data_IF_345152036731
#
_entry.id   IF_345152036731
#
_cell.length_a   1.000
_cell.length_b   1.000
_cell.length_c   1.000
_cell.angle_alpha   90.00
_cell.angle_beta   90.00
_cell.angle_gamma   90.00
#
_symmetry.space_group_name_H-M   'P 1'
#
loop_
_entity.id
_entity.type
_entity.pdbx_description
1 polymer ?
#
# COMPACT_ATOMS: atom_id res chain seq x y z
N UNK A 1 -31.12 -32.83 64.47
CA UNK A 1 -31.75 -32.92 63.30
C UNK A 1 -31.33 -32.34 61.64
N UNK A 2 -31.78 -30.77 62.48
CA UNK A 2 -30.99 -29.84 61.46
C UNK A 2 -29.97 -29.85 61.10
N UNK A 3 -27.97 -30.21 61.42
CA UNK A 3 -27.00 -30.00 61.40
C UNK A 3 -26.82 -31.58 60.47
N UNK A 4 -27.77 -32.52 60.45
CA UNK A 4 -28.05 -33.64 59.36
C UNK A 4 -28.63 -33.47 58.18
N UNK A 5 -29.28 -33.02 58.30
CA UNK A 5 -29.80 -32.08 57.13
C UNK A 5 -29.28 -31.25 55.78
N UNK A 6 -28.37 -30.67 57.12
CA UNK A 6 -27.59 -29.81 56.26
C UNK A 6 -26.21 -29.86 55.34
N UNK A 7 -26.22 -31.05 56.05
CA UNK A 7 -24.44 -31.78 55.71
C UNK A 7 -25.08 -32.99 54.91
N UNK A 8 -26.34 -33.53 54.04
CA UNK A 8 -26.86 -34.26 53.28
C UNK A 8 -27.22 -33.43 52.40
N UNK A 9 -27.98 -31.92 52.39
CA UNK A 9 -27.53 -31.17 51.06
C UNK A 9 -26.37 -30.38 50.60
N UNK A 10 -25.49 -30.41 51.48
CA UNK A 10 -24.20 -30.10 50.70
C UNK A 10 -23.40 -30.57 50.31
N UNK A 11 -23.79 -32.25 50.56
CA UNK A 11 -23.24 -33.14 49.87
C UNK A 11 -23.71 -33.41 48.80
N UNK A 12 -25.33 -33.59 48.43
CA UNK A 12 -25.85 -33.91 47.35
C UNK A 12 -25.38 -32.38 46.23
N UNK A 13 -25.59 -31.88 46.82
CA UNK A 13 -25.16 -30.05 45.70
C UNK A 13 -23.75 -30.65 45.28
N UNK A 14 -22.50 -30.37 46.34
CA UNK A 14 -21.50 -31.19 45.71
C UNK A 14 -21.21 -32.26 44.76
N UNK A 15 -22.17 -33.24 44.68
CA UNK A 15 -21.99 -34.17 43.93
C UNK A 15 -22.64 -33.79 43.02
N UNK A 16 -24.14 -33.19 42.75
CA UNK A 16 -24.18 -32.65 41.80
C UNK A 16 -23.51 -32.14 40.40
N UNK A 17 -22.45 -30.74 41.37
CA UNK A 17 -21.69 -30.25 40.43
C UNK A 17 -20.36 -30.87 40.15
N UNK A 18 -20.37 -32.21 40.53
CA UNK A 18 -18.86 -33.12 40.27
C UNK A 18 -19.64 -34.04 38.90
N UNK A 19 -20.70 -34.52 38.13
CA UNK A 19 -21.01 -34.97 37.58
C UNK A 19 -21.28 -34.05 36.02
N UNK A 20 -22.26 -32.91 36.34
CA UNK A 20 -21.99 -31.97 35.36
C UNK A 20 -20.86 -31.85 34.49
N UNK A 21 -19.52 -31.92 34.59
CA UNK A 21 -18.18 -31.48 33.42
C UNK A 21 -17.86 -32.87 32.90
N UNK A 22 -18.93 -34.66 33.43
CA UNK A 22 -18.13 -35.44 32.43
C UNK A 22 -19.03 -36.05 31.62
N UNK A 23 -19.89 -35.19 31.02
CA UNK A 23 -20.69 -35.70 29.99
C UNK A 23 -20.86 -34.54 28.67
N UNK A 24 -20.10 -33.58 28.60
CA UNK A 24 -20.08 -32.85 27.04
C UNK A 24 -19.56 -34.25 26.37
N UNK A 25 -19.72 -34.65 25.30
CA UNK A 25 -19.30 -35.61 24.05
C UNK A 25 -18.20 -35.41 23.76
N UNK A 26 -17.44 -36.36 23.82
CA UNK A 26 -15.84 -36.25 23.25
C UNK A 26 -14.83 -35.45 23.96
N UNK A 27 -14.52 -36.06 25.48
CA UNK A 27 -13.60 -35.62 26.25
C UNK A 27 -13.57 -36.50 27.63
N UNK A 28 -13.17 -37.75 27.22
CA UNK A 28 -12.57 -39.00 27.73
C UNK A 28 -11.65 -38.89 28.32
N UNK A 29 -10.56 -37.66 27.93
CA UNK A 29 -9.22 -37.62 27.95
C UNK A 29 -8.53 -38.94 27.27
N UNK A 30 -8.84 -39.18 26.32
CA UNK A 30 -8.16 -40.81 26.08
C UNK A 30 -8.21 -39.48 24.43
N UNK A 31 -6.59 -39.51 24.56
CA UNK A 31 -5.59 -38.44 22.92
C UNK A 31 -5.96 -39.22 21.78
N UNK A 32 -6.54 -40.47 22.16
CA UNK A 32 -5.84 -41.46 21.10
C UNK A 32 -7.07 -42.47 20.06
N UNK A 33 -8.27 -42.20 20.96
CA UNK A 33 -9.35 -42.94 20.25
C UNK A 33 -10.43 -41.44 20.13
N UNK A 34 -11.78 -41.93 19.51
CA UNK A 34 -13.36 -41.28 19.76
C UNK A 34 -13.15 -39.79 18.98
N UNK A 35 -12.18 -39.52 18.79
CA UNK A 35 -11.76 -37.48 18.26
C UNK A 35 -12.47 -37.90 16.88
N UNK A 36 -13.60 -37.23 16.50
CA UNK A 36 -14.10 -36.62 15.09
C UNK A 36 -13.38 -35.94 14.33
N UNK A 37 -13.58 -36.99 13.16
CA UNK A 37 -11.98 -35.90 11.83
C UNK A 37 -12.23 -34.34 12.28
N UNK A 38 -11.80 -33.18 12.38
CA UNK A 38 -11.84 -31.90 12.04
C UNK A 38 -12.57 -31.61 10.69
N UNK A 39 -13.65 -30.36 11.10
CA UNK A 39 -14.00 -30.42 9.78
C UNK A 39 -12.56 -29.54 8.82
N UNK A 40 -13.18 -29.99 7.52
CA UNK A 40 -12.46 -29.20 6.34
C UNK A 40 -11.96 -28.12 6.26
N UNK A 41 -11.10 -27.60 5.98
CA UNK A 41 -10.59 -26.29 6.55
C UNK A 41 -11.32 -25.25 5.37
N UNK A 42 -12.59 -24.18 5.88
CA UNK A 42 -13.07 -23.36 5.25
C UNK A 42 -12.57 -22.02 4.53
N UNK A 43 -13.17 -21.60 3.57
CA UNK A 43 -12.76 -20.32 3.30
C UNK A 43 -12.42 -18.92 4.32
N UNK A 44 -11.44 -18.53 4.19
CA UNK A 44 -11.36 -17.33 5.11
C UNK A 44 -11.79 -16.37 3.84
N UNK A 45 -11.97 -15.36 4.55
CA UNK A 45 -12.15 -13.75 3.94
C UNK A 45 -11.62 -12.50 5.29
N UNK A 46 -10.94 -11.91 4.72
CA UNK A 46 -10.39 -10.70 5.56
C UNK A 46 -11.61 -9.67 5.19
N UNK A 47 -11.51 -8.82 6.33
CA UNK A 47 -12.07 -7.57 6.46
C UNK A 47 -11.45 -6.72 5.72
N UNK A 48 -12.34 -5.65 5.35
CA UNK A 48 -11.63 -4.07 4.66
C UNK A 48 -11.84 -3.45 5.53
N UNK A 49 -10.88 -2.32 5.97
CA UNK A 49 -11.00 -1.27 6.62
C UNK A 49 -10.61 -1.27 7.81
N UNK A 50 -9.65 -2.33 7.99
CA UNK A 50 -8.53 -3.26 9.27
C UNK A 50 -7.26 -2.83 9.32
N UNK A 51 -6.95 -2.72 9.98
CA UNK A 51 -4.87 -2.38 10.19
C UNK A 51 -4.50 -3.75 10.85
N UNK A 52 -2.96 -3.36 10.51
CA UNK A 52 -2.23 -4.47 10.61
C UNK A 52 -0.58 -4.47 11.44
N UNK A 53 0.08 -4.93 12.20
CA UNK A 53 0.87 -5.05 13.18
C UNK A 53 2.23 -4.99 12.15
N UNK A 54 1.69 -5.78 11.45
CA UNK A 54 2.80 -6.89 10.79
C UNK A 54 3.23 -5.87 8.99
N UNK A 55 4.27 -6.65 8.90
CA UNK A 55 4.55 -5.96 7.54
C UNK A 55 3.67 -6.54 6.39
N UNK A 56 3.43 -5.98 5.25
CA UNK A 56 2.84 -6.57 4.14
C UNK A 56 3.45 -7.73 3.62
N UNK A 57 2.72 -8.84 3.34
CA UNK A 57 2.82 -10.32 2.61
C UNK A 57 2.04 -10.31 1.45
N UNK A 58 2.81 -11.14 0.50
CA UNK A 58 1.83 -10.76 -0.82
C UNK A 58 1.24 -12.45 -0.75
N UNK A 59 1.33 -12.78 0.19
CA UNK A 59 0.11 -14.10 0.41
C UNK A 59 0.03 -14.49 2.20
N UNK A 60 -1.58 -14.20 2.30
CA UNK A 60 -1.92 -14.26 3.54
C UNK A 60 -2.90 -15.40 4.11
N UNK A 61 -2.72 -15.93 5.62
CA UNK A 61 -3.64 -17.34 5.48
C UNK A 61 -4.15 -16.81 6.94
N UNK A 62 -5.03 -17.67 7.00
CA UNK A 62 -5.97 -17.63 8.37
C UNK A 62 -4.84 -17.08 9.83
N UNK A 63 -3.62 -17.66 10.03
CA UNK A 63 -3.24 -17.54 11.19
C UNK A 63 -2.20 -16.41 10.49
N UNK A 64 -2.36 -15.34 9.74
CA UNK A 64 -1.12 -14.83 9.73
C UNK A 64 -2.27 -13.43 9.85
N UNK A 65 -3.55 -13.63 9.73
CA UNK A 65 -4.49 -12.41 10.33
C UNK A 65 -5.02 -12.17 11.51
N UNK A 66 -4.48 -11.17 12.05
CA UNK A 66 -4.83 -10.69 13.54
C UNK A 66 -5.27 -8.91 13.26
N UNK A 67 -6.08 -8.78 12.45
CA UNK A 67 -6.52 -7.27 12.60
C UNK A 67 -6.76 -6.32 13.53
N UNK A 68 -5.94 -5.64 13.94
CA UNK A 68 -6.32 -3.83 14.69
C UNK A 68 -7.06 -3.13 14.46
N UNK A 69 -7.56 -2.04 15.21
CA UNK A 69 -7.59 -0.87 14.92
C UNK A 69 -6.80 0.24 14.41
N UNK A 70 -7.45 0.59 13.61
CA UNK A 70 -6.36 1.80 12.95
C UNK A 70 -5.88 2.81 13.80
N UNK A 71 -6.41 3.53 15.32
CA UNK A 71 -6.56 4.20 16.11
C UNK A 71 -5.19 3.66 17.02
N UNK A 72 -4.98 2.18 16.56
CA UNK A 72 -3.99 1.34 17.25
C UNK A 72 -2.36 1.44 16.53
N UNK A 73 -1.07 1.78 16.77
CA UNK A 73 0.31 1.67 16.13
C UNK A 73 -0.01 0.51 15.28
N UNK A 74 0.11 0.77 13.72
CA UNK A 74 0.34 -0.59 12.71
C UNK A 74 0.86 0.10 11.59
N UNK A 75 1.05 -0.95 10.61
CA UNK A 75 1.87 -0.58 9.28
C UNK A 75 1.04 -0.85 7.90
N UNK A 76 0.20 -1.61 8.19
CA UNK A 76 -0.54 -1.69 6.92
C UNK A 76 -2.11 -1.31 6.73
N UNK A 77 -2.54 -0.79 6.49
CA UNK A 77 -4.40 -0.75 5.89
C UNK A 77 -4.86 -1.38 4.96
N UNK A 78 -5.34 -1.88 5.16
CA UNK A 78 -6.67 -2.84 4.19
C UNK A 78 -7.62 -1.58 3.98
N UNK A 79 -7.64 -1.52 2.62
CA UNK A 79 -8.78 -0.35 2.27
C UNK A 79 -9.52 -0.61 1.28
N UNK A 80 -9.51 -2.38 0.81
CA UNK A 80 -10.84 -2.89 0.24
C UNK A 80 -10.14 -4.08 -0.35
N UNK A 81 -11.08 -5.18 0.02
CA UNK A 81 -11.23 -6.56 -0.20
C UNK A 81 -12.33 -7.02 -1.27
N UNK A 82 -11.57 -7.54 -2.47
CA UNK A 82 -12.43 -7.89 -3.69
C UNK A 82 -12.73 -8.99 -3.68
N UNK A 83 -12.99 -10.04 -5.12
CA UNK A 83 -13.04 -11.10 -4.67
C UNK A 83 -12.41 -11.64 -6.53
N UNK A 84 -11.48 -12.97 -7.04
CA UNK A 84 -11.66 -12.84 -8.28
C UNK A 84 -12.78 -14.15 -8.49
N UNK A 85 -13.08 -14.54 -9.34
CA UNK A 85 -14.42 -15.65 -10.27
C UNK A 85 -13.88 -16.78 -9.68
N UNK A 86 -15.27 -17.85 -8.92
CA UNK A 86 -14.83 -18.57 -7.94
C UNK A 86 -14.40 -20.27 -8.79
N UNK A 87 -14.57 -20.26 -9.84
CA UNK A 87 -13.95 -20.75 -10.91
C UNK A 87 -12.75 -21.19 -11.15
N UNK A 88 -12.00 -20.59 -10.36
CA UNK A 88 -10.53 -20.11 -10.87
C UNK A 88 -9.72 -21.02 -10.05
N UNK A 89 -9.32 -21.75 -10.63
CA UNK A 89 -8.51 -22.98 -10.02
C UNK A 89 -7.35 -22.79 -9.29
N UNK A 90 -6.62 -21.73 -9.63
CA UNK A 90 -5.31 -21.66 -8.82
C UNK A 90 -5.31 -19.97 -8.13
N UNK A 91 -4.34 -19.31 -7.41
CA UNK A 91 -3.97 -18.50 -7.45
C UNK A 91 -3.03 -17.67 -8.91
N UNK A 92 -3.75 -16.10 -9.00
CA UNK A 92 -2.97 -15.23 -9.93
C UNK A 92 -1.56 -15.29 -9.74
N UNK A 93 -0.73 -16.02 -11.02
CA UNK A 93 0.71 -15.49 -10.84
C UNK A 93 0.86 -14.16 -10.81
N UNK A 94 2.46 -13.76 -10.26
CA UNK A 94 3.18 -12.09 -10.50
C UNK A 94 3.19 -12.45 -11.59
N UNK A 95 2.56 -11.15 -12.05
CA UNK A 95 1.91 -10.75 -13.50
C UNK A 95 1.37 -11.18 -14.16
N UNK A 96 0.54 -12.37 -14.04
CA UNK A 96 -0.68 -12.28 -14.83
C UNK A 96 -1.39 -11.58 -14.90
N UNK A 97 -2.15 -11.23 -16.30
CA UNK A 97 -3.18 -10.50 -16.57
C UNK A 97 -4.41 -10.05 -15.09
N UNK A 98 -4.85 -10.97 -14.55
CA UNK A 98 -5.57 -11.41 -13.69
C UNK A 98 -5.22 -10.64 -12.28
N UNK A 99 -4.42 -10.68 -11.73
CA UNK A 99 -3.44 -9.56 -10.95
C UNK A 99 -3.62 -8.17 -11.41
N UNK A 100 -2.84 -8.00 -12.78
CA UNK A 100 -2.68 -6.54 -12.74
C UNK A 100 -4.38 -6.03 -13.14
N UNK A 101 -5.57 -7.11 -13.28
CA UNK A 101 -6.76 -6.53 -13.21
C UNK A 101 -7.43 -6.27 -11.34
N UNK A 102 -6.73 -7.29 -10.30
CA UNK A 102 -6.42 -6.93 -9.29
C UNK A 102 -6.53 -5.66 -8.90
N UNK A 103 -4.80 -5.09 -9.26
CA UNK A 103 -4.34 -4.03 -8.93
C UNK A 103 -5.14 -2.95 -9.64
N UNK A 104 -5.35 -2.97 -10.60
CA UNK A 104 -6.16 -1.58 -11.12
C UNK A 104 -7.33 -1.48 -10.58
N UNK A 105 -8.09 -2.26 -9.89
CA UNK A 105 -9.32 -1.95 -8.89
C UNK A 105 -8.70 -1.63 -7.52
N UNK A 106 -7.68 -2.02 -6.89
CA UNK A 106 -6.81 -1.62 -5.60
C UNK A 106 -6.43 -0.46 -5.71
N UNK A 107 -5.79 0.33 -6.96
CA UNK A 107 -5.40 1.17 -7.54
C UNK A 107 -6.97 2.38 -7.26
N UNK A 108 -7.85 2.16 -7.96
CA UNK A 108 -9.14 2.93 -7.83
C UNK A 108 -9.74 3.31 -6.62
N UNK A 109 -9.50 2.27 -5.76
CA UNK A 109 -10.29 2.00 -4.10
C UNK A 109 -9.24 2.47 -3.79
N UNK A 110 -7.84 2.39 -3.36
CA UNK A 110 -6.54 3.03 -3.01
C UNK A 110 -6.81 4.54 -3.16
N UNK A 111 -7.05 5.17 -4.18
CA UNK A 111 -6.93 6.47 -4.39
C UNK A 111 -8.26 7.09 -3.87
N UNK A 112 -9.45 6.49 -4.11
CA UNK A 112 -10.85 6.52 -3.58
C UNK A 112 -10.26 6.92 -1.66
N UNK A 113 -10.09 6.13 -1.31
CA UNK A 113 -9.78 5.77 0.27
C UNK A 113 -9.05 6.88 1.00
N UNK A 114 -7.84 7.08 0.28
CA UNK A 114 -7.01 8.49 0.44
C UNK A 114 -7.40 9.63 0.22
N UNK A 115 -8.49 9.83 -0.45
CA UNK A 115 -8.90 11.22 -1.31
C UNK A 115 -8.22 11.89 -2.58
N UNK A 116 -7.14 11.24 -2.96
CA UNK A 116 -5.74 11.57 -4.17
C UNK A 116 -5.68 10.33 -5.13
N UNK A 117 -5.04 10.54 -5.84
CA UNK A 117 -3.78 9.45 -6.38
C UNK A 117 -2.66 9.42 -4.81
N UNK A 118 -2.65 7.86 -4.38
CA UNK A 118 -2.59 7.51 -3.21
C UNK A 118 -0.29 7.79 -3.69
N UNK A 119 -0.05 7.84 -4.83
CA UNK A 119 1.45 8.23 -5.37
C UNK A 119 2.01 9.68 -5.30
N UNK A 120 0.58 10.25 -4.91
CA UNK A 120 0.93 11.92 -4.71
C UNK A 120 1.36 12.08 -3.32
N UNK A 121 1.37 11.24 -2.37
CA UNK A 121 1.69 10.62 -1.60
C UNK A 121 3.30 9.89 -0.69
N UNK A 122 3.81 9.83 0.67
CA UNK A 122 4.49 8.78 0.59
C UNK A 122 4.04 7.69 0.73
N UNK A 123 3.23 6.79 0.52
CA UNK A 123 2.57 5.08 0.40
C UNK A 123 2.63 4.40 -0.94
N UNK A 124 2.78 3.31 -0.31
CA UNK A 124 2.60 2.08 -1.31
C UNK A 124 1.45 1.34 -1.14
N UNK A 125 0.90 0.92 -2.11
CA UNK A 125 -0.09 0.08 -2.58
C UNK A 125 0.65 -1.72 -3.02
N UNK A 126 -0.14 -2.40 -2.62
CA UNK A 126 0.32 -4.08 -2.57
C UNK A 126 -0.69 -4.77 -2.88
N UNK A 127 -1.20 -5.96 -3.26
CA UNK A 127 -2.09 -6.95 -3.42
C UNK A 127 -1.73 -8.25 -2.67
N UNK A 128 -2.53 -8.37 -1.72
CA UNK A 128 -2.29 -9.56 -0.89
C UNK A 128 -3.08 -10.80 -1.93
N UNK A 129 -2.71 -11.83 -1.52
CA UNK A 129 -3.66 -13.23 -2.22
C UNK A 129 -3.96 -14.04 -0.99
N UNK A 130 -4.46 -15.31 -0.83
CA UNK A 130 -4.89 -16.29 0.03
C UNK A 130 -3.56 -16.81 -0.15
N UNK A 131 -3.52 -17.70 1.17
CA UNK A 131 -1.96 -18.70 0.51
C UNK A 131 -2.58 -19.96 -0.55
N UNK A 132 -1.96 -20.43 -0.90
CA UNK A 132 -2.74 -22.14 -1.51
C UNK A 132 -3.11 -22.87 -1.16
N UNK A 133 -2.71 -23.09 0.33
CA UNK A 133 -4.14 -24.00 1.54
C UNK A 133 -5.62 -22.91 1.49
N UNK A 134 -5.32 -21.60 1.88
CA UNK A 134 -6.48 -21.30 1.76
C UNK A 134 -7.19 -21.27 0.54
N UNK A 135 -6.57 -21.11 -0.54
CA UNK A 135 -6.96 -20.98 -1.86
C UNK A 135 -7.55 -22.80 -2.15
N UNK A 136 -7.15 -23.45 -1.47
CA UNK A 136 -7.83 -24.93 -1.58
C UNK A 136 -8.57 -24.88 -0.79
N UNK A 137 -9.20 -24.72 0.50
CA UNK A 137 -10.10 -24.33 1.13
C UNK A 137 -10.92 -23.39 0.86
N UNK A 138 -10.71 -22.93 -0.36
CA UNK A 138 -12.33 -21.81 -1.64
C UNK A 138 -11.86 -20.06 -1.11
N UNK A 139 -10.83 -20.14 -0.75
CA UNK A 139 -10.74 -18.55 -0.90
C UNK A 139 -10.80 -17.95 -2.27
N UNK A 140 -11.02 -16.93 -2.59
CA UNK A 140 -10.51 -16.59 -3.84
C UNK A 140 -10.54 -15.29 -3.58
N UNK A 141 -10.58 -14.35 -2.44
CA UNK A 141 -10.37 -13.13 -2.09
C UNK A 141 -8.88 -12.36 -2.92
N UNK A 142 -8.78 -10.57 -3.00
CA UNK A 142 -7.59 -9.97 -2.95
C UNK A 142 -7.44 -8.92 -2.41
N UNK A 143 -6.70 -8.29 -1.45
CA UNK A 143 -6.86 -7.37 -0.33
C UNK A 143 -5.86 -6.49 -1.04
N UNK A 144 -6.39 -5.17 -0.95
CA UNK A 144 -5.74 -3.55 -1.24
C UNK A 144 -4.85 -3.43 0.04
N UNK A 145 -3.77 -3.04 0.05
CA UNK A 145 -2.73 -2.99 1.50
C UNK A 145 -2.12 -1.90 1.23
N UNK A 146 -2.33 -0.49 1.96
CA UNK A 146 -1.82 0.60 1.84
C UNK A 146 -1.04 0.79 3.53
N UNK A 147 0.53 1.38 2.67
CA UNK A 147 1.93 1.17 3.76
C UNK A 147 1.84 2.61 3.45
N UNK A 148 2.80 3.48 4.96
CA UNK A 148 2.76 4.61 4.78
C UNK A 148 4.65 4.34 4.62
N UNK A 149 5.36 5.16 4.04
CA UNK A 149 7.13 5.15 3.91
C UNK A 149 7.26 6.27 4.69
N UNK A 150 8.87 5.81 4.85
CA UNK A 150 9.73 7.46 5.42
C UNK A 150 9.92 7.91 4.13
N UNK A 151 10.43 7.18 2.74
CA UNK A 151 10.10 7.71 1.57
C UNK A 151 9.86 7.60 0.41
N UNK A 152 10.05 7.74 -0.82
CA UNK A 152 9.24 7.17 -1.93
C UNK A 152 10.63 6.45 -2.95
N UNK A 153 11.93 7.53 -2.36
CA UNK A 153 13.25 6.92 -3.17
C UNK A 153 13.17 5.31 -2.44
N UNK A 154 14.71 4.73 -3.33
CA UNK A 154 15.23 3.40 -2.64
C UNK A 154 15.04 2.63 -1.89
N UNK A 155 15.39 3.57 -0.63
CA UNK A 155 15.52 3.31 0.93
C UNK A 155 14.28 3.25 1.85
N UNK A 156 13.39 3.40 0.85
CA UNK A 156 11.61 3.46 2.01
C UNK A 156 11.96 2.57 2.90
N UNK A 157 11.43 3.20 3.92
CA UNK A 157 11.24 2.03 5.13
C UNK A 157 9.48 2.21 5.53
N UNK A 158 9.03 1.05 5.83
CA UNK A 158 7.02 0.78 6.20
C UNK A 158 7.49 1.68 7.50
N UNK A 159 6.92 2.76 7.71
CA UNK A 159 6.51 3.40 8.85
C UNK A 159 5.46 2.82 9.65
N UNK A 160 5.28 2.80 11.52
CA UNK A 160 4.54 2.57 12.11
C UNK A 160 3.37 3.98 12.32
N UNK A 161 2.63 4.01 11.54
CA UNK A 161 1.82 5.20 12.01
C UNK A 161 0.50 4.26 13.12
N UNK A 162 -0.14 5.73 13.74
CA UNK A 162 -1.34 5.99 14.53
C UNK A 162 -2.62 6.94 13.48
N UNK A 163 -3.70 6.61 13.61
CA UNK A 163 -4.81 7.11 12.90
C UNK A 163 -4.80 6.30 10.86
N UNK A 164 -5.96 6.54 10.70
CA UNK A 164 -6.12 5.75 9.62
C UNK A 164 -5.51 6.97 7.95
N UNK A 165 -5.28 5.63 7.18
CA UNK A 165 -4.97 7.08 5.58
C UNK A 165 -6.48 7.57 5.45
N UNK A 166 -7.64 7.58 5.37
CA UNK A 166 -8.93 7.19 4.74
C UNK A 166 -8.74 9.41 4.99
N UNK A 167 -8.97 9.41 4.07
CA UNK A 167 -8.94 11.12 3.63
C UNK A 167 -7.31 11.75 3.29
N UNK A 168 -6.69 10.99 4.03
CA UNK A 168 -5.23 11.60 4.07
C UNK A 168 -4.80 12.64 3.37
N UNK A 169 -4.94 12.51 2.30
CA UNK A 169 -4.40 13.50 1.09
C UNK A 169 -5.64 14.25 0.50
N UNK A 170 -7.36 14.13 1.14
CA UNK A 170 -8.10 15.67 0.69
C UNK A 170 -7.32 17.02 1.01
N UNK A 171 -6.74 17.18 2.20
CA UNK A 171 -6.02 18.49 2.15
C UNK A 171 -4.29 18.59 2.71
N UNK A 172 -3.72 19.35 3.32
CA UNK A 172 -2.38 19.13 3.14
C UNK A 172 -2.59 18.50 4.05
N UNK A 173 -1.09 17.83 4.15
CA UNK A 173 -1.09 16.60 4.74
C UNK A 173 0.84 16.16 4.78
N UNK A 174 1.00 15.73 5.92
CA UNK A 174 2.09 15.51 5.91
C UNK A 174 2.91 14.28 4.96
N UNK A 175 2.05 13.67 4.28
CA UNK A 175 2.32 12.75 3.23
C UNK A 175 2.28 13.05 1.94
N UNK A 176 1.70 14.38 1.72
CA UNK A 176 2.23 14.79 0.51
C UNK A 176 3.50 14.92 0.29
N UNK A 177 3.71 14.48 -1.14
CA UNK A 177 4.84 14.79 -1.48
C UNK A 177 4.78 15.80 -2.43
N UNK A 178 6.13 16.80 -2.01
CA UNK A 178 6.41 18.72 -2.59
C UNK A 178 7.70 19.10 -2.70
N UNK A 179 7.66 20.06 -2.76
CA UNK A 179 9.44 20.83 -2.99
C UNK A 179 10.36 19.00 -2.19
N UNK A 180 11.76 19.14 -3.09
CA UNK A 180 12.68 18.49 -2.83
C UNK A 180 14.07 19.04 -2.90
N UNK A 181 15.33 18.75 -2.12
CA UNK A 181 16.44 19.00 -2.57
C UNK A 181 17.19 17.86 -2.87
N UNK A 182 17.79 18.13 -4.04
CA UNK A 182 18.74 17.13 -4.19
C UNK A 182 19.68 16.74 -3.86
N UNK A 183 20.35 15.47 -3.98
CA UNK A 183 21.46 15.21 -3.11
C UNK A 183 23.12 15.83 -4.24
N UNK A 184 24.44 15.69 -3.37
CA UNK A 184 25.24 16.47 -4.00
C UNK A 184 25.78 16.18 -5.26
N UNK A 185 25.84 15.04 -5.96
CA UNK A 185 25.74 15.13 -7.14
C UNK A 185 25.32 15.76 -8.46
N UNK A 186 25.96 16.44 -9.00
CA UNK A 186 25.22 17.74 -9.75
C UNK A 186 25.24 16.93 -11.48
N UNK A 187 25.88 16.10 -11.52
CA UNK A 187 25.38 15.39 -12.67
C UNK A 187 24.42 14.50 -13.05
N UNK A 188 23.62 13.66 -11.53
CA UNK A 188 22.68 12.88 -11.80
C UNK A 188 22.00 13.07 -10.47
N UNK A 189 20.62 13.39 -10.31
CA UNK A 189 19.48 13.03 -9.00
C UNK A 189 19.52 11.58 -8.83
N UNK A 190 20.05 11.61 -7.44
CA UNK A 190 20.33 9.65 -7.07
C UNK A 190 19.16 9.81 -6.36
N UNK A 191 18.61 10.66 -5.23
CA UNK A 191 18.27 10.99 -3.92
C UNK A 191 17.34 12.65 -4.27
N UNK A 192 15.86 12.39 -3.89
CA UNK A 192 15.09 13.99 -3.41
C UNK A 192 14.54 13.27 -2.36
N UNK A 193 15.20 14.39 -1.26
CA UNK A 193 14.91 14.68 -0.22
C UNK A 193 14.01 15.91 0.42
N UNK A 194 12.65 15.04 1.66
CA UNK A 194 11.27 16.61 1.26
C UNK A 194 11.95 17.64 1.75
N UNK A 195 11.74 18.90 1.73
CA UNK A 195 12.17 19.97 2.01
C UNK A 195 11.16 20.93 2.13
N UNK A 196 10.74 22.08 3.36
CA UNK A 196 9.89 22.82 3.20
C UNK A 196 9.54 24.16 1.90
N UNK A 197 8.69 24.06 0.95
CA UNK A 197 8.60 24.76 -0.01
C UNK A 197 9.46 25.95 -0.08
N UNK A 198 9.15 26.72 1.78
CA UNK A 198 9.59 27.91 2.04
C UNK A 198 11.60 27.95 1.77
N UNK A 199 11.62 27.08 1.57
CA UNK A 199 13.25 27.25 2.23
C UNK A 199 13.85 26.51 0.71
N UNK A 200 15.03 27.12 0.60
CA UNK A 200 15.57 26.64 -0.90
C UNK A 200 15.99 25.44 -1.09
N UNK A 201 15.47 25.12 -2.47
CA UNK A 201 15.32 23.96 -3.35
C UNK A 201 15.29 23.79 -4.64
N UNK A 202 15.59 22.43 -5.19
CA UNK A 202 16.23 22.84 -6.62
C UNK A 202 15.14 21.62 -7.51
N UNK A 203 14.24 20.69 -6.45
CA UNK A 203 13.48 19.55 -7.06
C UNK A 203 12.16 19.84 -6.49
N UNK A 204 10.87 19.58 -7.34
CA UNK A 204 9.45 19.65 -7.07
C UNK A 204 8.83 18.31 -7.66
N UNK A 205 7.86 17.81 -6.90
CA UNK A 205 7.05 16.68 -7.31
C UNK A 205 5.71 17.52 -7.65
N UNK A 206 5.77 17.16 -9.18
CA UNK A 206 4.52 18.02 -10.17
C UNK A 206 3.74 16.62 -10.41
N UNK A 207 3.49 15.68 -9.93
CA UNK A 207 2.74 14.50 -10.16
C UNK A 207 3.28 13.10 -10.92
N UNK A 208 1.85 12.48 -11.02
CA UNK A 208 1.99 11.43 -11.83
C UNK A 208 1.45 10.99 -13.43
N UNK A 209 2.54 10.73 -13.69
CA UNK A 209 1.81 10.26 -15.00
C UNK A 209 1.84 8.69 -15.36
N UNK A 210 0.54 8.80 -15.74
CA UNK A 210 -0.06 7.21 -16.04
C UNK A 210 0.56 6.72 -17.39
N UNK A 211 2.06 5.57 -17.44
CA UNK A 211 2.27 4.92 -17.95
C UNK A 211 1.67 3.92 -19.26
N UNK A 212 1.95 3.93 -20.34
CA UNK A 212 0.91 2.86 -21.17
C UNK A 212 1.72 1.25 -20.33
N UNK A 213 0.98 0.31 -21.10
CA UNK A 213 0.88 -0.91 -20.53
C UNK A 213 2.24 -1.57 -22.00
N UNK A 214 3.62 -1.85 -20.88
CA UNK A 214 4.79 -2.07 -21.73
C UNK A 214 5.93 -2.44 -20.80
N UNK A 215 6.86 -3.32 -21.30
CA UNK A 215 8.11 -3.65 -20.70
C UNK A 215 8.77 -2.86 -19.62
N UNK A 216 9.35 -3.22 -18.48
CA UNK A 216 9.76 -2.17 -17.09
C UNK A 216 10.89 -1.67 -18.42
N UNK A 217 11.35 -0.73 -18.66
CA UNK A 217 12.40 0.09 -19.00
C UNK A 217 13.66 -0.31 -18.48
N UNK A 218 14.49 -0.98 -19.51
CA UNK A 218 16.01 -1.94 -19.47
C UNK A 218 17.07 -0.95 -20.10
N UNK A 219 16.43 -0.27 -21.11
CA UNK A 219 17.89 0.41 -21.87
C UNK A 219 17.09 2.08 -22.50
N UNK A 220 18.51 2.95 -22.55
CA UNK A 220 18.13 4.17 -22.41
C UNK A 220 16.69 4.61 -23.27
N UNK A 221 16.41 4.27 -24.65
CA UNK A 221 15.65 4.20 -25.56
C UNK A 221 13.98 4.03 -24.88
N UNK A 222 13.81 3.03 -24.12
CA UNK A 222 13.18 2.77 -23.13
C UNK A 222 12.14 3.70 -21.84
N UNK A 223 13.00 4.79 -22.02
CA UNK A 223 13.18 5.59 -20.55
C UNK A 223 12.54 6.93 -21.80
N UNK A 224 12.52 7.14 -22.76
CA UNK A 224 12.04 8.23 -23.79
C UNK A 224 10.60 8.71 -23.78
N UNK A 225 9.81 7.82 -23.36
CA UNK A 225 8.16 7.75 -23.38
C UNK A 225 7.81 8.51 -21.55
N UNK A 226 8.99 8.07 -20.98
CA UNK A 226 8.60 8.42 -19.72
C UNK A 226 9.36 9.71 -19.56
N UNK A 227 10.31 10.31 -19.77
CA UNK A 227 10.46 11.70 -19.76
C UNK A 227 9.64 12.80 -20.62
N UNK A 228 9.12 12.29 -21.89
CA UNK A 228 7.93 12.65 -22.32
C UNK A 228 7.07 12.80 -21.45
N UNK A 229 6.59 11.84 -21.19
CA UNK A 229 4.84 11.87 -20.07
C UNK A 229 5.28 12.59 -18.84
N UNK A 230 6.29 12.60 -18.24
CA UNK A 230 7.05 13.65 -16.78
C UNK A 230 7.26 15.01 -17.50
N UNK A 231 7.50 15.59 -19.07
CA UNK A 231 7.02 16.74 -19.04
C UNK A 231 5.98 17.20 -19.48
N UNK A 232 5.12 16.62 -19.81
CA UNK A 232 3.32 17.39 -19.92
C UNK A 232 3.15 17.49 -18.38
N UNK A 233 3.62 16.47 -17.24
CA UNK A 233 2.64 16.58 -16.31
C UNK A 233 3.60 17.96 -15.56
N UNK A 234 4.80 18.02 -16.15
CA UNK A 234 5.94 19.28 -15.42
C UNK A 234 4.83 20.43 -15.85
N UNK A 235 5.30 20.81 -17.48
CA UNK A 235 4.77 21.75 -18.14
C UNK A 235 3.44 22.20 -17.52
N UNK A 236 2.32 21.19 -17.48
CA UNK A 236 0.90 21.19 -16.75
C UNK A 236 1.06 21.89 -15.06
N UNK A 237 1.97 21.90 -14.26
CA UNK A 237 2.10 21.96 -12.88
C UNK A 237 2.66 23.45 -12.62
N UNK A 238 3.63 23.93 -13.87
CA UNK A 238 4.36 24.85 -13.42
C UNK A 238 3.10 26.05 -14.48
N UNK A 239 2.55 25.37 -15.17
CA UNK A 239 1.73 26.29 -16.61
C UNK A 239 2.39 26.81 -17.22
N UNK A 240 3.48 26.33 -17.83
CA UNK A 240 4.43 26.71 -19.64
C UNK A 240 3.84 25.81 -20.33
N UNK A 241 4.05 26.10 -21.75
CA UNK A 241 4.47 24.98 -22.65
C UNK A 241 4.96 24.05 -23.09
N UNK A 242 4.72 23.12 -22.76
CA UNK A 242 4.89 21.46 -23.56
C UNK A 242 5.82 21.09 -24.84
N UNK A 243 6.93 22.15 -25.06
CA UNK A 243 7.38 22.40 -26.56
C UNK A 243 8.99 22.21 -26.56
N UNK A 244 9.92 22.12 -27.42
CA UNK A 244 10.90 22.23 -27.61
C UNK A 244 12.04 22.80 -26.56
N UNK A 245 11.45 23.92 -25.97
CA UNK A 245 12.53 24.73 -25.41
C UNK A 245 12.05 24.53 -23.31
N UNK A 246 11.23 23.53 -22.84
CA UNK A 246 10.65 22.91 -21.98
C UNK A 246 12.32 22.46 -21.10
N UNK A 247 13.31 21.63 -21.69
CA UNK A 247 14.12 21.45 -21.58
C UNK A 247 15.51 22.45 -21.52
N UNK A 248 14.94 23.36 -21.87
CA UNK A 248 16.09 24.81 -21.29
C UNK A 248 15.51 25.42 -19.99
N UNK A 249 14.39 24.98 -19.62
CA UNK A 249 13.83 25.89 -18.38
C UNK A 249 13.80 24.93 -17.13
N UNK A 250 13.85 23.46 -17.20
CA UNK A 250 13.84 22.56 -16.65
C UNK A 250 14.32 21.34 -16.79
N UNK A 251 15.23 20.58 -16.08
CA UNK A 251 15.18 19.23 -15.98
C UNK A 251 13.91 18.34 -15.50
N UNK A 252 13.83 16.67 -15.49
CA UNK A 252 13.00 15.86 -15.27
C UNK A 252 13.33 14.68 -14.54
N UNK A 253 13.24 14.94 -13.41
CA UNK A 253 13.14 13.40 -12.73
C UNK A 253 11.94 12.37 -12.80
N UNK A 254 12.60 11.46 -13.26
CA UNK A 254 11.21 10.17 -13.68
C UNK A 254 11.77 9.35 -12.70
N UNK A 255 10.57 8.77 -11.92
CA UNK A 255 10.55 7.83 -11.23
C UNK A 255 9.90 6.57 -11.15
N UNK A 256 9.65 5.96 -11.90
CA UNK A 256 8.82 4.41 -12.34
C UNK A 256 8.47 3.57 -10.80
N UNK A 257 7.33 2.92 -10.77
CA UNK A 257 7.56 2.07 -9.50
C UNK A 257 8.56 0.91 -10.18
N UNK A 258 9.40 0.02 -9.27
CA UNK A 258 10.21 -0.82 -9.70
C UNK A 258 9.74 -2.06 -10.39
N UNK A 259 10.48 -2.76 -11.06
CA UNK A 259 10.50 -3.72 -11.87
C UNK A 259 9.25 -4.72 -11.76
N UNK A 260 9.52 -5.32 -10.26
CA UNK A 260 8.09 -6.26 -9.69
C UNK A 260 7.02 -5.77 -9.27
N UNK A 261 6.86 -4.09 -9.10
CA UNK A 261 5.17 -3.86 -8.90
C UNK A 261 5.02 -3.16 -10.29
N UNK A 262 6.04 -2.75 -11.66
CA UNK A 262 5.77 -2.72 -12.31
C UNK A 262 4.98 -4.10 -13.42
N UNK A 263 5.61 -5.05 -13.15
CA UNK A 263 5.18 -6.48 -13.14
C UNK A 263 3.86 -6.59 -12.62
N UNK A 264 3.32 -6.17 -11.71
CA UNK A 264 1.98 -6.46 -11.42
C UNK A 264 1.15 -5.49 -11.47
N UNK A 265 1.24 -4.20 -12.29
CA UNK A 265 0.40 -3.43 -12.92
C UNK A 265 0.54 -2.01 -12.59
N UNK A 266 1.74 -1.68 -11.50
CA UNK A 266 1.71 -0.38 -11.27
C UNK A 266 2.33 0.55 -12.29
N UNK A 267 1.65 0.73 -13.16
CA UNK A 267 2.08 2.12 -14.49
C UNK A 267 2.05 3.45 -13.74
N UNK A 268 1.94 4.05 -12.84
CA UNK A 268 1.86 5.43 -12.02
C UNK A 268 3.72 6.00 -11.72
N UNK A 269 3.87 6.19 -12.90
CA UNK A 269 5.46 7.36 -12.79
C UNK A 269 5.11 8.48 -11.70
N UNK A 270 6.45 8.06 -11.26
CA UNK A 270 6.35 10.03 -10.34
C UNK A 270 7.58 11.15 -10.97
N UNK A 271 7.05 12.37 -11.27
CA UNK A 271 7.24 13.10 -12.39
C UNK A 271 7.49 14.39 -11.03
N UNK A 272 8.91 15.05 -10.95
CA UNK A 272 9.66 16.25 -10.50
C UNK A 272 10.28 16.81 -11.22
N UNK A 273 10.01 18.26 -11.48
CA UNK A 273 10.88 18.93 -11.86
C UNK A 273 12.18 19.03 -11.20
N UNK A 274 13.10 19.83 -12.33
CA UNK A 274 14.66 19.97 -11.25
C UNK A 274 15.10 21.44 -11.96
N UNK A 275 16.02 21.46 -10.91
CA UNK A 275 16.86 23.00 -11.62
C UNK A 275 18.09 22.87 -11.31
N UNK A 276 18.99 22.51 -12.05
CA UNK A 276 20.05 22.17 -12.00
C UNK A 276 21.33 23.26 -11.88
N UNK A 277 20.93 24.43 -11.84
CA UNK A 277 21.22 25.61 -12.06
C UNK A 277 21.36 26.61 -11.22
N UNK A 278 20.28 26.25 -10.29
CA UNK A 278 19.40 27.16 -9.12
C UNK A 278 18.76 26.76 -8.17
N UNK A 279 18.62 27.15 -6.91
CA UNK A 279 17.43 26.97 -5.84
C UNK A 279 16.40 28.36 -5.90
N UNK A 280 15.10 27.77 -5.79
CA UNK A 280 14.51 28.23 -5.07
C UNK A 280 13.83 28.26 -3.98
N UNK A 281 12.79 29.60 -3.34
CA UNK A 281 12.29 29.37 -1.96
C UNK A 281 10.74 29.51 -2.21
N UNK A 282 10.37 29.10 -2.83
CA UNK A 282 8.58 29.05 -3.15
C UNK A 282 8.69 27.74 -4.47
N UNK A 283 7.22 26.93 -4.41
CA UNK A 283 6.80 26.44 -5.21
C UNK A 283 6.79 26.97 -6.67
N UNK A 284 6.89 26.15 -7.55
CA UNK A 284 6.87 26.39 -9.08
C UNK A 284 4.94 26.53 -9.63
N UNK A 285 4.54 25.98 -8.75
CA UNK A 285 2.98 25.62 -8.87
C UNK A 285 2.41 26.94 -9.92
N UNK A 286 2.15 27.01 -10.72
CA UNK A 286 1.69 27.64 -11.67
C UNK A 286 2.27 29.01 -11.83
N UNK A 287 3.48 29.23 -11.78
CA UNK A 287 4.46 30.17 -12.05
C UNK A 287 4.79 30.72 -13.16
N UNK A 288 4.34 29.88 -13.88
CA UNK A 288 4.10 30.08 -15.61
C UNK A 288 5.60 30.47 -16.27
N UNK A 289 5.88 31.05 -17.41
CA UNK A 289 6.66 31.23 -18.04
C UNK A 289 7.97 32.30 -17.30
N UNK A 290 7.33 33.10 -15.97
CA UNK A 290 8.19 34.31 -15.49
C UNK A 290 9.25 32.96 -14.05
N UNK A 291 8.11 32.46 -13.32
CA UNK A 291 8.78 31.69 -12.71
C UNK A 291 9.77 30.47 -13.34
N UNK A 292 9.61 30.24 -14.15
CA UNK A 292 10.07 29.27 -15.07
C UNK A 292 10.63 29.72 -16.70
N UNK A 293 11.33 30.86 -16.49
CA UNK A 293 11.89 31.12 -17.64
C UNK A 293 12.85 30.04 -18.53
N UNK A 294 13.04 30.61 -19.71
CA UNK A 294 14.32 29.72 -20.97
C UNK A 294 15.28 30.09 -20.51
N UNK A 295 16.57 29.40 -20.03
CA UNK A 295 17.71 29.38 -19.88
C UNK A 295 18.33 28.80 -21.20
N UNK A 296 19.51 29.31 -21.77
CA UNK A 296 20.18 28.78 -22.74
C UNK A 296 21.58 29.84 -23.20
N UNK A 297 21.99 29.42 -21.16
CA UNK A 297 23.21 29.57 -21.05
C UNK A 297 23.57 28.86 -19.97
#
# INVERSE_FOLDING_TARGET
MRRAMTILVAALVAGAALVGCARAGGLDGDLTDDWAALPAAGAFTPAAGVCQVADFTATVGLAGYDPVGCDLPHRVETVHVGTFPADRTAPPAPASPELRTAFADCDARASGYVGDNWRAGRLRLAVALPTGSGWAAGSRWYRCDLTELTTVEAAAQVVTRTGSLRDALKGPSALRLGCQRTGSDARRVRTLTPVDCGTAHDAEFVGVWPAPDRPYPTRDADWVPLYAGCNKVLARYVGVPDDATLRFRSGVVVRPPGAGRWAVGDRGVRCYLWLSDRTVTASLKGAGPAGLPVRTR
#
